data_IF_445113415349
#
_entry.id   IF_445113415349
#
_cell.length_a   1.000
_cell.length_b   1.000
_cell.length_c   1.000
_cell.angle_alpha   90.00
_cell.angle_beta   90.00
_cell.angle_gamma   90.00
#
_symmetry.space_group_name_H-M   'P 1'
#
loop_
_entity.id
_entity.type
_entity.pdbx_description
1 polymer ?
#
# COMPACT_ATOMS: atom_id res chain seq x y z
N UNK A 1 40.39 4.84 -15.75
CA UNK A 1 39.40 4.02 -14.43
C UNK A 1 38.21 4.17 -14.43
N UNK A 2 37.61 3.19 -14.85
CA UNK A 2 36.04 3.47 -14.46
C UNK A 2 35.34 4.37 -13.37
N UNK A 3 34.26 5.36 -14.05
CA UNK A 3 33.57 5.99 -12.90
C UNK A 3 32.80 4.88 -12.01
N UNK A 4 32.51 5.61 -10.67
CA UNK A 4 31.58 4.41 -9.79
C UNK A 4 30.20 5.26 -10.55
N UNK A 5 29.47 4.05 -10.22
CA UNK A 5 28.11 4.48 -10.52
C UNK A 5 27.08 5.27 -9.89
N UNK A 6 26.86 6.27 -11.07
CA UNK A 6 25.86 7.29 -10.60
C UNK A 6 24.87 7.28 -9.58
N UNK A 7 24.36 7.57 -8.54
CA UNK A 7 23.81 7.61 -7.92
C UNK A 7 22.42 7.76 -8.49
N UNK A 8 21.58 7.15 -8.90
CA UNK A 8 20.18 7.74 -9.26
C UNK A 8 19.83 8.61 -8.50
N UNK A 9 19.56 9.89 -8.82
CA UNK A 9 18.62 10.50 -7.87
C UNK A 9 17.08 9.87 -7.90
N UNK A 10 16.26 9.50 -6.55
CA UNK A 10 15.30 9.14 -5.89
C UNK A 10 14.27 9.95 -6.72
N UNK A 11 13.43 8.87 -7.64
CA UNK A 11 12.51 9.13 -8.58
C UNK A 11 11.67 10.11 -7.66
N UNK A 12 10.79 11.26 -8.55
CA UNK A 12 10.09 12.08 -7.88
C UNK A 12 8.47 11.35 -7.03
N UNK A 13 8.57 10.16 -7.53
CA UNK A 13 7.35 9.33 -7.01
C UNK A 13 8.28 8.62 -5.49
N UNK A 14 9.20 8.15 -5.30
CA UNK A 14 9.84 7.48 -4.06
C UNK A 14 10.02 8.69 -3.20
N UNK A 15 10.22 9.98 -3.45
CA UNK A 15 10.44 10.95 -2.44
C UNK A 15 8.99 11.41 -2.10
N UNK A 16 8.34 11.04 -2.87
CA UNK A 16 6.92 11.53 -2.36
C UNK A 16 6.54 10.53 -1.32
N UNK A 17 6.79 9.17 -1.78
CA UNK A 17 5.95 7.26 -1.29
C UNK A 17 6.43 7.55 0.40
N UNK A 18 8.06 7.93 0.42
CA UNK A 18 8.67 8.16 1.80
C UNK A 18 7.98 9.07 2.68
N UNK A 19 6.88 9.86 2.30
CA UNK A 19 6.24 10.97 2.99
C UNK A 19 5.22 10.22 3.61
N UNK A 20 4.19 9.04 3.60
CA UNK A 20 3.14 8.46 3.41
C UNK A 20 3.79 7.77 5.39
N UNK A 21 2.64 8.44 6.29
CA UNK A 21 2.76 7.45 7.50
C UNK A 21 1.80 6.62 7.17
N UNK A 22 2.37 5.03 6.88
CA UNK A 22 1.26 3.81 6.99
C UNK A 22 0.83 3.64 8.66
N UNK A 23 1.85 4.13 10.03
CA UNK A 23 1.57 3.77 11.03
C UNK A 23 -0.06 4.55 11.33
N UNK A 24 -0.27 5.36 10.82
CA UNK A 24 -1.95 6.30 11.00
C UNK A 24 -2.50 5.89 9.97
N UNK A 25 -2.31 4.86 9.39
CA UNK A 25 -3.36 3.89 8.23
C UNK A 25 -3.96 2.92 9.29
N UNK A 26 -5.69 2.57 9.29
CA UNK A 26 -6.03 1.81 10.24
C UNK A 26 -6.67 0.38 9.16
N UNK A 27 -5.79 -0.71 8.85
CA UNK A 27 -6.30 -1.14 7.97
C UNK A 27 -6.90 -2.30 8.32
N UNK A 28 -8.41 -2.77 7.58
CA UNK A 28 -9.15 -4.09 8.40
C UNK A 28 -8.08 -5.25 8.64
N UNK A 29 -6.98 -5.70 8.21
CA UNK A 29 -6.19 -7.17 8.10
C UNK A 29 -5.96 -6.80 10.01
N UNK A 30 -6.23 -5.53 10.49
CA UNK A 30 -5.38 -5.27 11.89
C UNK A 30 -6.07 -6.11 12.27
N UNK A 31 -7.01 -7.24 12.63
CA UNK A 31 -8.10 -7.10 13.36
C UNK A 31 -7.47 -9.03 13.80
N UNK A 32 -6.66 -9.37 12.35
CA UNK A 32 -5.97 -10.75 11.91
C UNK A 32 -5.16 -10.99 12.65
N UNK A 33 -4.46 -10.31 13.74
CA UNK A 33 -3.49 -10.30 14.59
C UNK A 33 -2.21 -9.26 13.72
N UNK A 34 -2.73 -8.95 12.84
CA UNK A 34 -1.78 -7.60 11.82
C UNK A 34 -1.32 -6.57 12.66
N UNK A 35 -2.31 -6.05 13.58
CA UNK A 35 -1.92 -5.01 14.33
C UNK A 35 -0.58 -5.61 15.71
N UNK A 36 -0.56 -6.45 16.34
CA UNK A 36 0.59 -7.23 17.17
C UNK A 36 1.76 -7.32 16.28
N UNK A 37 1.71 -7.59 14.56
CA UNK A 37 3.06 -8.26 13.80
C UNK A 37 3.63 -6.55 13.41
N UNK A 38 2.90 -5.49 12.83
CA UNK A 38 2.99 -4.09 12.96
C UNK A 38 4.12 -3.55 13.89
N UNK A 39 3.12 -3.88 15.84
CA UNK A 39 3.99 -3.22 16.39
C UNK A 39 5.33 -4.12 17.03
N UNK A 40 5.25 -5.53 16.38
CA UNK A 40 6.71 -6.04 16.72
C UNK A 40 7.59 -6.03 15.37
N UNK A 41 7.19 -5.66 14.19
CA UNK A 41 8.17 -5.65 12.83
C UNK A 41 8.22 -4.33 12.30
N UNK A 42 7.49 -3.07 12.92
CA UNK A 42 7.58 -1.79 12.31
C UNK A 42 8.15 -1.42 10.71
N UNK A 43 9.34 -1.94 11.12
CA UNK A 43 9.96 -1.15 9.67
C UNK A 43 9.65 -2.52 8.36
N UNK A 44 8.82 -3.82 8.66
CA UNK A 44 8.36 -4.28 7.49
C UNK A 44 6.69 -4.03 6.55
N UNK A 45 6.52 -3.21 7.94
CA UNK A 45 4.48 -2.58 7.80
C UNK A 45 4.69 -1.60 7.58
N UNK A 46 5.31 -0.76 8.20
CA UNK A 46 5.21 0.89 7.90
C UNK A 46 6.38 2.01 7.55
N UNK A 47 7.21 1.23 6.75
CA UNK A 47 8.22 1.88 5.75
C UNK A 47 7.64 1.94 4.46
N UNK A 48 7.73 2.61 3.69
CA UNK A 48 7.60 3.00 2.12
C UNK A 48 8.23 1.90 1.25
N UNK A 49 8.22 1.49 0.22
CA UNK A 49 8.45 0.50 -0.20
C UNK A 49 9.78 -0.68 0.31
N UNK A 50 9.63 -1.61 0.85
CA UNK A 50 10.98 -2.63 0.16
C UNK A 50 10.92 -2.67 -0.84
N UNK A 51 12.61 -2.39 -0.83
CA UNK A 51 13.32 -2.29 -2.17
C UNK A 51 13.56 -3.10 -3.30
N UNK A 52 12.20 -3.60 -3.36
CA UNK A 52 11.40 -4.82 -4.82
C UNK A 52 10.43 -4.26 -4.76
N UNK A 53 9.95 -2.88 -5.15
CA UNK A 53 8.73 -1.88 -5.36
C UNK A 53 7.27 -2.63 -5.18
N UNK A 54 7.03 -3.41 -4.82
CA UNK A 54 5.30 -3.78 -4.92
C UNK A 54 5.18 -4.07 -3.20
N UNK A 55 6.02 -3.63 -2.57
CA UNK A 55 5.56 -3.90 -0.88
C UNK A 55 5.21 -5.03 -0.45
N UNK A 56 5.52 -6.23 -0.84
CA UNK A 56 5.52 -7.62 -0.63
C UNK A 56 5.91 -7.63 1.06
N UNK A 57 4.97 -8.47 2.01
CA UNK A 57 5.91 -8.32 3.47
C UNK A 57 6.16 -9.45 3.42
N UNK A 58 6.17 -10.80 2.65
CA UNK A 58 6.74 -12.08 3.07
C UNK A 58 6.84 -12.90 1.56
N UNK A 59 7.82 -12.61 0.66
CA UNK A 59 8.52 -13.55 -0.61
C UNK A 59 7.77 -14.96 0.04
N UNK A 60 7.05 -15.75 -0.70
CA UNK A 60 6.84 -17.60 -0.30
C UNK A 60 8.48 -17.94 -0.93
N UNK A 61 9.41 -18.28 -0.05
CA UNK A 61 11.07 -18.80 -0.37
C UNK A 61 10.72 -20.70 -0.43
N UNK A 62 10.65 -21.09 -1.20
CA UNK A 62 10.80 -22.39 -1.75
C UNK A 62 9.70 -23.63 -1.25
N UNK A 63 9.33 -24.50 -2.32
CA UNK A 63 8.23 -25.21 -1.79
C UNK A 63 6.49 -25.03 -1.57
N UNK A 64 5.89 -25.84 -1.49
CA UNK A 64 4.29 -25.17 -1.57
C UNK A 64 3.68 -24.55 -0.34
N UNK A 65 3.59 -23.23 -1.18
CA UNK A 65 3.52 -22.38 0.34
C UNK A 65 1.93 -23.13 0.55
N UNK A 66 1.56 -22.48 2.47
CA UNK A 66 0.35 -22.97 2.44
C UNK A 66 -0.74 -21.47 1.76
N UNK A 67 -1.62 -21.95 0.97
CA UNK A 67 -2.53 -20.86 0.07
C UNK A 67 -2.71 -19.62 1.05
N UNK A 68 -2.69 -19.91 2.38
CA UNK A 68 -3.67 -19.09 3.21
C UNK A 68 -2.81 -18.06 3.78
N UNK A 69 -1.40 -18.40 3.29
CA UNK A 69 -0.06 -17.31 3.76
C UNK A 69 -0.36 -16.46 2.02
N UNK A 70 -0.49 -17.02 0.98
CA UNK A 70 -0.18 -16.11 -0.30
C UNK A 70 -1.35 -15.31 -0.24
N UNK A 71 -2.71 -15.71 0.46
CA UNK A 71 -3.45 -14.76 0.53
C UNK A 71 -4.08 -14.03 1.35
N UNK A 72 -3.34 -13.84 2.71
CA UNK A 72 -2.98 -13.17 3.31
C UNK A 72 -1.56 -11.84 2.78
N UNK A 73 -0.92 -12.46 2.49
CA UNK A 73 0.14 -11.63 1.81
C UNK A 73 -0.53 -11.06 0.22
N UNK A 74 -1.23 -11.25 0.03
CA UNK A 74 -2.21 -10.42 -1.36
C UNK A 74 -2.66 -9.19 -0.70
N UNK A 75 -3.42 -10.28 0.97
CA UNK A 75 -4.60 -8.83 1.46
C UNK A 75 -3.85 -7.79 2.13
N UNK A 76 -2.97 -7.92 2.45
CA UNK A 76 -1.89 -6.48 2.88
C UNK A 76 -1.06 -5.77 1.49
N UNK A 77 -0.85 -6.52 0.61
CA UNK A 77 -0.37 -6.24 0.00
C UNK A 77 -1.40 -5.00 -1.11
N UNK A 78 -2.46 -5.20 -1.32
CA UNK A 78 -3.48 -4.55 -1.80
C UNK A 78 -4.14 -3.52 -1.02
N UNK A 79 -4.16 -4.16 0.61
CA UNK A 79 -3.98 -2.30 1.40
C UNK A 79 -3.61 -1.48 1.14
N UNK A 80 -2.10 -1.91 1.16
CA UNK A 80 -1.10 -1.10 1.22
C UNK A 80 -1.31 -0.06 -0.35
N UNK A 81 -1.10 -0.64 -0.99
CA UNK A 81 -1.95 -0.24 -2.54
C UNK A 81 -2.17 0.77 -2.43
N UNK A 82 -3.80 0.67 -2.35
CA UNK A 82 -4.88 1.56 -1.86
C UNK A 82 -4.30 2.84 -1.10
N UNK A 83 -3.88 2.56 -0.44
CA UNK A 83 -3.44 3.54 1.06
C UNK A 83 -2.44 4.41 -0.09
N UNK A 84 -1.44 3.91 -0.95
CA UNK A 84 -0.73 4.13 -1.43
C UNK A 84 -0.74 5.42 -2.32
N UNK A 85 -1.42 4.73 -3.51
CA UNK A 85 -1.71 5.49 -4.90
C UNK A 85 -2.84 6.78 -4.51
N UNK A 86 -3.77 6.29 -3.48
CA UNK A 86 -4.41 7.36 -2.76
C UNK A 86 -4.36 8.53 -2.48
N UNK A 87 -2.94 8.20 -1.68
CA UNK A 87 -2.05 9.70 -0.94
C UNK A 87 -1.39 10.18 -1.98
N UNK A 88 -0.19 9.69 -2.93
CA UNK A 88 0.38 10.36 -4.16
C UNK A 88 -0.49 10.92 -5.11
N UNK A 89 -1.77 10.45 -5.47
CA UNK A 89 -2.88 11.19 -5.75
C UNK A 89 -2.87 12.47 -5.17
N UNK A 90 -3.66 12.96 -4.56
CA UNK A 90 -3.80 13.95 -3.66
C UNK A 90 -2.37 14.69 -3.13
N UNK A 91 -1.40 14.02 -3.27
CA UNK A 91 -0.41 15.32 -3.30
C UNK A 91 -0.30 15.95 -4.93
N UNK A 92 -0.31 15.01 -5.70
CA UNK A 92 -0.46 15.71 -6.86
C UNK A 92 -1.18 16.80 -7.00
N UNK A 93 -0.20 17.58 -8.10
CA UNK A 93 -1.12 18.88 -8.18
C UNK A 93 -2.06 19.00 -10.24
N UNK A 94 -1.21 18.07 -11.02
CA UNK A 94 -1.88 17.87 -12.28
C UNK A 94 -1.63 16.18 -12.16
N UNK A 95 -2.82 15.52 -12.13
CA UNK A 95 -3.29 14.39 -11.69
C UNK A 95 -2.64 13.71 -13.25
N UNK A 96 -2.48 13.82 -14.30
CA UNK A 96 -2.20 13.47 -15.72
C UNK A 96 -0.35 13.46 -15.91
N UNK A 97 0.32 13.98 -15.42
CA UNK A 97 1.91 14.06 -15.46
C UNK A 97 3.16 13.14 -14.54
N UNK A 98 2.11 12.77 -13.72
CA UNK A 98 3.05 11.78 -12.88
C UNK A 98 2.89 10.42 -12.34
N UNK A 99 1.44 10.28 -12.25
CA UNK A 99 0.48 8.89 -11.81
C UNK A 99 0.78 8.06 -13.18
N UNK A 100 1.62 7.17 -13.58
CA UNK A 100 1.45 6.54 -14.78
C UNK A 100 0.16 5.77 -14.72
N UNK A 101 -0.56 5.44 -15.91
CA UNK A 101 -1.28 4.91 -16.36
C UNK A 101 -1.43 3.39 -15.88
N UNK A 102 0.08 2.61 -15.48
CA UNK A 102 0.19 1.31 -14.73
C UNK A 102 0.15 1.59 -13.32
N UNK A 103 0.08 2.76 -12.90
CA UNK A 103 -0.07 3.04 -11.23
C UNK A 103 -1.27 2.78 -10.91
N UNK A 104 -2.43 3.35 -11.82
CA UNK A 104 -3.73 3.86 -11.82
C UNK A 104 -4.26 2.28 -11.76
N UNK A 105 -4.08 1.51 -12.76
CA UNK A 105 -4.22 0.00 -13.45
C UNK A 105 -3.92 -1.00 -11.70
N UNK A 106 -2.76 -0.87 -11.24
CA UNK A 106 -2.24 -1.15 -10.35
C UNK A 106 -3.64 -1.32 -8.80
N UNK A 107 -3.70 0.15 -9.17
CA UNK A 107 -4.63 0.39 -7.67
C UNK A 107 -6.03 0.08 -7.99
N UNK A 108 -6.70 -0.05 -8.95
CA UNK A 108 -7.85 -0.63 -9.42
C UNK A 108 -7.76 -2.09 -9.41
N UNK A 109 -6.74 -3.35 -9.91
CA UNK A 109 -6.87 -4.46 -9.74
C UNK A 109 -6.60 -4.34 -8.41
N UNK A 110 -5.98 -3.98 -7.19
CA UNK A 110 -5.57 -3.95 -5.83
C UNK A 110 -7.25 -3.43 -5.17
N UNK A 111 -8.33 -2.60 -5.14
CA UNK A 111 -9.56 -2.72 -5.11
C UNK A 111 -10.24 -4.18 -5.86
N UNK A 112 -10.15 -4.32 -6.57
CA UNK A 112 -10.72 -5.42 -6.98
C UNK A 112 -10.45 -7.06 -6.09
N UNK A 113 -8.89 -7.05 -5.81
CA UNK A 113 -8.44 -8.05 -5.50
C UNK A 113 -9.13 -8.15 -3.77
N UNK A 114 -9.42 -7.14 -3.27
CA UNK A 114 -9.31 -6.93 -1.34
C UNK A 114 -11.22 -6.97 -1.18
N UNK A 115 -12.06 -7.02 -2.52
CA UNK A 115 -13.41 -7.29 -2.33
C UNK A 115 -13.65 -8.88 -1.43
N UNK A 116 -12.65 -10.12 -2.64
CA UNK A 116 -13.41 -10.89 -2.28
C UNK A 116 -12.29 -11.45 -0.95
N UNK A 117 -10.75 -11.01 -0.44
CA UNK A 117 -10.22 -11.19 0.06
C UNK A 117 -10.60 -10.86 1.64
N UNK A 118 -11.68 -9.81 1.77
CA UNK A 118 -12.30 -9.20 3.21
C UNK A 118 -13.07 -10.32 3.40
N UNK A 119 -13.74 -10.84 2.45
CA UNK A 119 -14.62 -12.13 2.64
C UNK A 119 -14.18 -13.23 2.99
N UNK A 120 -13.52 -13.55 2.44
CA UNK A 120 -12.16 -14.85 2.70
C UNK A 120 -11.55 -15.06 4.01
N UNK A 121 -11.11 -13.76 4.22
CA UNK A 121 -10.86 -13.38 6.13
C UNK A 121 -11.67 -12.99 6.91
N UNK A 122 -13.12 -12.80 6.44
CA UNK A 122 -14.18 -12.65 7.46
C UNK A 122 -14.34 -11.28 8.02
N UNK A 123 -13.48 -10.43 7.17
CA UNK A 123 -13.62 -8.94 7.42
C UNK A 123 -14.63 -8.56 7.11
N UNK A 124 -15.06 -9.00 6.15
CA UNK A 124 -16.57 -8.73 5.76
C UNK A 124 -17.86 -9.32 5.66
N UNK A 125 -18.74 -9.59 5.90
CA UNK A 125 -19.81 -10.25 5.52
C UNK A 125 -20.05 -9.78 4.19
N UNK A 126 -20.23 -9.29 3.68
CA UNK A 126 -20.66 -8.71 2.27
C UNK A 126 -20.07 -7.96 1.42
N UNK A 127 -20.09 -8.49 0.15
CA UNK A 127 -19.44 -7.21 -0.70
C UNK A 127 -19.50 -5.96 -0.63
N UNK A 128 -20.93 -5.13 -0.33
CA UNK A 128 -21.10 -4.08 0.29
C UNK A 128 -20.30 -3.50 1.66
N UNK A 129 -19.89 -4.30 2.16
CA UNK A 129 -19.12 -3.89 3.74
C UNK A 129 -17.70 -4.07 3.45
N UNK A 130 -17.29 -4.87 2.28
CA UNK A 130 -15.74 -4.81 1.79
C UNK A 130 -15.66 -3.73 1.19
N UNK A 131 -16.23 -2.94 -0.09
CA UNK A 131 -16.19 -1.88 -0.42
C UNK A 131 -16.28 -0.50 0.22
N UNK A 132 -16.97 -0.70 1.55
CA UNK A 132 -16.96 0.79 2.91
C UNK A 132 -15.71 0.12 3.33
N UNK A 133 -15.12 -0.85 3.55
CA UNK A 133 -13.68 -0.56 3.93
C UNK A 133 -12.49 -0.65 3.31
N UNK A 134 -12.74 -1.02 1.76
CA UNK A 134 -12.01 -0.30 0.94
C UNK A 134 -11.49 0.96 0.76
N UNK A 135 -12.57 1.78 0.68
CA UNK A 135 -12.76 3.27 0.54
C UNK A 135 -12.59 4.03 2.42
N UNK A 136 -12.87 2.85 3.07
CA UNK A 136 -11.97 3.49 4.32
C UNK A 136 -10.67 4.15 4.38
N UNK A 137 -10.00 2.73 3.83
CA UNK A 137 -8.83 2.67 3.88
C UNK A 137 -8.29 3.88 2.97
N UNK A 138 -8.68 3.91 1.47
CA UNK A 138 -8.45 4.67 0.08
C UNK A 138 -8.27 6.24 1.11
N UNK A 139 -9.67 7.27 1.65
CA UNK A 139 -9.67 7.95 2.10
C UNK A 139 -9.01 8.39 3.33
N UNK A 140 -8.62 7.40 3.64
CA UNK A 140 -7.19 7.50 4.76
C UNK A 140 -5.84 8.36 4.25
N UNK A 141 -5.15 7.35 3.21
CA UNK A 141 -4.11 7.57 2.08
C UNK A 141 -4.49 9.38 1.74
N UNK A 142 -5.45 9.49 0.92
CA UNK A 142 -6.09 10.41 0.28
C UNK A 142 -5.86 12.15 1.59
N UNK A 143 -6.49 11.88 2.20
CA UNK A 143 -6.84 12.81 3.52
C UNK A 143 -5.04 13.06 3.91
N UNK A 144 -4.00 11.96 4.47
CA UNK A 144 -2.43 12.24 4.80
C UNK A 144 -2.10 12.74 3.26
N UNK A 145 -2.80 12.73 1.82
CA UNK A 145 -1.48 13.51 1.44
C UNK A 145 -2.08 15.02 0.84
N UNK A 146 -3.18 15.21 1.27
CA UNK A 146 -3.75 16.29 1.34
C UNK A 146 -3.23 17.38 2.31
N UNK A 147 -3.05 16.72 3.81
CA UNK A 147 -2.10 17.16 4.80
C UNK A 147 -0.78 17.62 4.23
N UNK A 148 -0.56 16.65 3.55
CA UNK A 148 1.10 16.47 3.62
C UNK A 148 1.43 17.74 2.22
N UNK A 149 0.08 17.94 1.47
CA UNK A 149 0.10 18.94 0.04
C UNK A 149 0.08 20.32 1.06
N UNK A 150 -0.26 20.21 1.88
CA UNK A 150 -0.81 21.54 2.39
C UNK A 150 0.46 22.03 3.46
N UNK A 151 0.75 21.83 3.76
CA UNK A 151 2.16 21.77 4.92
C UNK A 151 3.73 21.82 3.52
N UNK A 152 3.77 21.69 2.48
CA UNK A 152 4.78 21.98 1.05
C UNK A 152 4.44 23.48 0.93
N UNK A 153 3.42 24.67 1.01
CA UNK A 153 3.36 25.50 0.62
C UNK A 153 3.62 26.39 1.91
#
# INVERSE_FOLDING_TARGET
MPQPPEHESPTTLESRQSKIDFAAVEFPSDVLSVKRLRTIFPELFEQGRLKDGFGHFFYPIGGENPGHLVRLNDLLSAERMVAEYTFVRALETNPNEILDAECHECADLARKELEPLYQEFKLADSPETARLLIRHVAEQGEQQGVRAKCCIR
#
